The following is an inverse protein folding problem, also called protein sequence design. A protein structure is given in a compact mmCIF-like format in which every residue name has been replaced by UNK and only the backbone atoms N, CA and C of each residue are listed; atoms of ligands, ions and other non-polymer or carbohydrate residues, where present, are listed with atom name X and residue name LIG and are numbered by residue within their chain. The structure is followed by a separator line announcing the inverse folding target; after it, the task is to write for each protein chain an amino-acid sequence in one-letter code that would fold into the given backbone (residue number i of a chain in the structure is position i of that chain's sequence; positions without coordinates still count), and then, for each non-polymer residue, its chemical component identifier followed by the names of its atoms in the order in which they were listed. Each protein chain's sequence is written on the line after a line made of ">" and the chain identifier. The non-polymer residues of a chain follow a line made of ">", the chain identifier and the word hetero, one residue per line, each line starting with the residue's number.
data_IF_656004259775
#
_entry.id   IF_656004259775
#
_cell.length_a   1.000
_cell.length_b   1.000
_cell.length_c   1.000
_cell.angle_alpha   90.00
_cell.angle_beta   90.00
_cell.angle_gamma   90.00
#
_symmetry.space_group_name_H-M   'P 1'
#
loop_
_entity.id
_entity.type
_entity.pdbx_description
1 polymer ?
#
# COMPACT_ATOMS: atom_id res chain seq x y z
N UNK A 1 24.74 -11.64 -10.00
CA UNK A 1 23.08 -11.49 -10.41
C UNK A 1 22.71 -10.27 -10.33
N UNK A 2 22.03 -9.99 -11.31
CA UNK A 2 21.06 -8.91 -11.26
C UNK A 2 19.63 -9.13 -11.00
N UNK A 3 18.47 -8.13 -10.48
CA UNK A 3 17.37 -8.45 -10.54
C UNK A 3 17.18 -7.89 -12.09
N UNK A 4 15.98 -7.97 -12.67
CA UNK A 4 15.41 -8.08 -13.48
C UNK A 4 15.13 -6.35 -13.51
N UNK A 5 15.07 -6.03 -15.03
CA UNK A 5 14.61 -4.49 -14.91
C UNK A 5 13.10 -3.94 -13.94
N UNK A 6 12.93 -2.97 -13.38
CA UNK A 6 11.37 -2.23 -12.95
C UNK A 6 10.69 -2.41 -14.17
N UNK A 7 9.21 -2.66 -13.95
CA UNK A 7 8.06 -2.09 -14.94
C UNK A 7 7.50 -0.89 -14.20
N UNK A 8 6.63 -0.01 -15.05
CA UNK A 8 5.63 0.96 -15.03
C UNK A 8 4.99 1.08 -13.68
N UNK A 9 4.97 1.46 -12.55
CA UNK A 9 4.17 1.75 -11.26
C UNK A 9 4.61 -0.30 -10.20
N UNK A 10 5.65 -0.94 -10.61
CA UNK A 10 5.74 -2.42 -10.16
C UNK A 10 6.48 -2.10 -8.87
N UNK A 11 5.37 -3.18 -8.06
CA UNK A 11 5.98 -3.39 -6.18
C UNK A 11 7.56 -4.14 -6.61
N UNK A 12 8.13 -3.89 -5.34
CA UNK A 12 9.23 -4.67 -5.29
C UNK A 12 9.19 -6.22 -5.16
N UNK A 13 8.02 -6.22 -4.39
CA UNK A 13 7.68 -8.11 -4.45
C UNK A 13 7.22 -8.45 -5.61
N UNK A 14 6.71 -7.90 -6.51
CA UNK A 14 6.44 -8.38 -8.22
C UNK A 14 8.15 -8.75 -8.68
N UNK A 15 8.78 -7.64 -8.39
CA UNK A 15 9.70 -7.89 -9.25
C UNK A 15 10.80 -8.96 -8.87
N UNK A 16 10.89 -9.45 -7.36
CA UNK A 16 11.16 -11.02 -6.74
C UNK A 16 10.81 -11.62 -7.96
N UNK A 17 8.88 -11.91 -8.00
CA UNK A 17 8.58 -13.26 -8.64
C UNK A 17 8.70 -13.04 -9.61
N UNK A 18 8.89 -11.95 -10.53
CA UNK A 18 9.81 -12.35 -12.28
C UNK A 18 10.72 -12.46 -12.13
N UNK A 19 11.64 -12.06 -11.06
CA UNK A 19 13.35 -12.70 -11.16
C UNK A 19 13.47 -14.20 -10.76
N UNK A 20 12.40 -14.41 -9.54
CA UNK A 20 12.57 -16.20 -9.51
C UNK A 20 12.05 -16.74 -10.60
N UNK A 21 11.12 -16.19 -11.66
CA UNK A 21 10.17 -16.86 -12.42
C UNK A 21 11.34 -17.19 -13.64
N UNK A 22 12.10 -15.89 -14.28
CA UNK A 22 12.46 -15.60 -15.05
C UNK A 22 14.32 -16.31 -15.15
N UNK A 23 14.50 -16.25 -14.05
CA UNK A 23 15.86 -17.25 -13.65
C UNK A 23 15.66 -18.73 -12.89
N UNK A 24 14.53 -19.07 -13.07
CA UNK A 24 13.69 -20.59 -12.76
C UNK A 24 14.51 -20.53 -11.40
N UNK A 25 14.70 -20.00 -10.52
CA UNK A 25 15.49 -20.14 -8.96
C UNK A 25 14.75 -20.41 -8.09
N UNK A 26 14.91 -21.08 -7.22
CA UNK A 26 14.11 -21.18 -6.03
C UNK A 26 13.72 -19.42 -5.18
N UNK A 27 12.70 -19.54 -4.52
CA UNK A 27 13.18 -18.63 -3.31
C UNK A 27 13.91 -18.28 -2.53
N UNK A 28 14.30 -19.76 -2.19
CA UNK A 28 15.24 -19.29 -0.85
C UNK A 28 17.01 -19.38 -1.60
N UNK A 29 16.93 -19.97 -2.97
CA UNK A 29 18.18 -19.40 -3.57
C UNK A 29 18.41 -17.77 -4.14
N UNK A 30 17.49 -17.01 -4.40
CA UNK A 30 17.42 -15.90 -4.72
C UNK A 30 17.19 -14.56 -3.28
N UNK A 31 16.95 -15.38 -2.44
CA UNK A 31 17.17 -14.49 -1.02
C UNK A 31 18.56 -14.59 -0.61
N UNK A 32 18.68 -15.84 -0.89
CA UNK A 32 20.27 -15.92 -0.20
C UNK A 32 21.66 -15.20 -0.86
N UNK A 33 21.39 -15.47 -2.20
CA UNK A 33 21.85 -14.31 -3.08
C UNK A 33 22.08 -12.91 -2.75
N UNK A 34 20.55 -12.18 -2.40
CA UNK A 34 20.70 -10.65 -1.90
C UNK A 34 20.56 -10.14 -0.56
N UNK A 35 20.04 -11.32 0.11
CA UNK A 35 20.06 -10.78 1.72
C UNK A 35 21.52 -11.63 2.52
N UNK A 36 21.62 -12.86 1.97
CA UNK A 36 22.73 -13.85 2.51
C UNK A 36 21.61 -14.65 3.60
N UNK A 37 20.50 -14.60 3.48
CA UNK A 37 19.19 -15.51 4.18
C UNK A 37 18.71 -15.62 3.40
N UNK A 38 18.03 -17.35 3.36
CA UNK A 38 17.36 -18.52 2.49
C UNK A 38 15.94 -17.71 2.58
N UNK A 39 15.16 -17.15 4.28
CA UNK A 39 13.94 -17.34 4.40
C UNK A 39 13.80 -15.84 4.78
N UNK A 40 14.23 -14.80 4.26
CA UNK A 40 13.73 -14.01 4.62
C UNK A 40 11.99 -13.47 3.61
N UNK A 41 11.17 -12.94 4.33
CA UNK A 41 10.27 -12.72 4.10
C UNK A 41 10.16 -11.03 3.63
N UNK A 42 9.49 -11.66 2.07
CA UNK A 42 9.18 -10.48 0.90
C UNK A 42 7.61 -9.92 1.31
N UNK A 43 7.69 -8.98 1.68
CA UNK A 43 5.89 -8.73 1.81
C UNK A 43 6.00 -7.53 0.47
N UNK A 44 4.04 -7.36 0.20
CA UNK A 44 3.72 -7.05 -1.07
C UNK A 44 4.18 -5.72 -1.04
N UNK A 45 3.66 -5.06 0.14
CA UNK A 45 4.32 -3.26 0.61
C UNK A 45 5.15 -2.73 0.88
N UNK A 46 5.49 -3.14 1.37
CA UNK A 46 6.86 -2.99 2.64
C UNK A 46 7.95 -3.74 1.98
N UNK A 47 8.97 -3.43 2.07
CA UNK A 47 10.46 -4.12 1.35
C UNK A 47 11.67 -3.55 2.45
N UNK A 48 11.99 -4.37 3.60
CA UNK A 48 13.02 -3.88 4.45
C UNK A 48 14.45 -4.45 3.63
N UNK A 49 15.66 -4.23 4.13
CA UNK A 49 16.75 -4.35 3.14
C UNK A 49 17.32 -3.97 1.99
N UNK A 50 16.45 -2.71 1.51
CA UNK A 50 16.66 -1.75 0.55
C UNK A 50 18.50 -1.80 -0.08
N UNK A 51 18.82 -1.50 1.05
CA UNK A 51 20.69 -1.34 0.74
C UNK A 51 21.14 -2.80 0.17
N UNK A 52 21.01 -4.03 0.82
CA UNK A 52 21.11 -5.08 -0.61
C UNK A 52 20.61 -5.34 -1.47
N UNK A 53 19.17 -5.18 -1.69
CA UNK A 53 18.62 -5.00 -2.87
C UNK A 53 19.70 -4.18 -4.30
N UNK A 54 19.81 -3.18 -3.55
CA UNK A 54 20.19 -1.87 -4.35
C UNK A 54 21.26 -2.62 -5.16
N UNK A 55 22.44 -3.30 -4.20
CA UNK A 55 23.71 -3.87 -4.67
C UNK A 55 23.77 -4.92 -5.66
N UNK A 56 21.98 -5.33 -6.23
CA UNK A 56 21.70 -5.92 -7.33
C UNK A 56 20.11 -5.42 -8.44
N UNK A 57 20.02 -4.35 -8.16
CA UNK A 57 19.44 -3.68 -9.27
C UNK A 57 20.13 -2.16 -9.83
N UNK A 58 19.59 -1.36 -10.53
CA UNK A 58 20.30 -0.17 -11.26
C UNK A 58 19.82 1.02 -9.79
N UNK A 59 18.89 0.53 -8.91
CA UNK A 59 18.41 1.67 -8.56
C UNK A 59 19.16 1.26 -7.15
N UNK A 60 19.09 3.24 -6.92
CA UNK A 60 19.75 3.15 -5.18
C UNK A 60 18.27 2.87 -4.45
N UNK A 61 18.95 2.45 -3.27
CA UNK A 61 18.08 2.10 -1.82
C UNK A 61 17.11 3.07 -1.66
N UNK A 62 17.36 4.40 -2.28
CA UNK A 62 16.68 5.65 -1.83
C UNK A 62 15.35 5.21 -2.98
N UNK A 63 16.00 5.25 -4.55
CA UNK A 63 14.93 4.56 -5.58
C UNK A 63 13.90 3.77 -5.34
N UNK A 64 14.70 2.69 -4.63
CA UNK A 64 14.03 1.64 -4.32
C UNK A 64 12.59 2.23 -3.52
N UNK A 65 13.22 2.60 -2.47
CA UNK A 65 12.11 2.95 -1.15
C UNK A 65 11.09 4.07 -1.92
N UNK A 66 11.82 4.90 -2.64
CA UNK A 66 10.44 5.81 -2.90
C UNK A 66 9.73 5.13 -4.43
N UNK A 67 9.62 4.50 -5.30
CA UNK A 67 9.16 4.14 -6.35
C UNK A 67 8.45 2.74 -6.33
N UNK A 68 9.42 1.23 -5.26
CA UNK A 68 9.02 0.28 -5.66
C UNK A 68 7.95 -0.02 -4.14
N UNK A 69 7.38 0.81 -2.95
CA UNK A 69 6.97 0.62 -1.95
C UNK A 69 6.09 1.60 -1.62
N UNK A 70 5.35 1.13 -0.85
CA UNK A 70 4.66 2.39 -0.01
C UNK A 70 5.04 2.77 1.57
N UNK A 71 6.40 2.32 2.09
CA UNK A 71 6.89 3.21 2.56
C UNK A 71 6.86 4.69 2.61
N UNK A 72 6.65 5.40 1.59
CA UNK A 72 6.62 6.85 1.84
C UNK A 72 5.42 7.24 2.11
N UNK A 73 4.01 6.79 2.15
CA UNK A 73 2.98 6.72 2.80
C UNK A 73 3.16 6.80 3.74
N UNK A 74 3.65 5.31 4.74
CA UNK A 74 3.80 5.37 6.01
C UNK A 74 4.60 6.54 7.10
N UNK A 75 5.72 6.95 5.54
CA UNK A 75 6.39 8.01 6.54
C UNK A 75 5.75 9.62 7.09
N UNK A 76 4.66 9.35 5.45
CA UNK A 76 3.68 10.79 5.39
C UNK A 76 2.69 10.42 7.08
N UNK A 77 1.64 9.06 6.89
CA UNK A 77 1.04 8.72 7.82
C UNK A 77 1.53 9.04 9.29
N UNK A 78 2.49 8.75 9.36
CA UNK A 78 3.29 8.45 10.73
C UNK A 78 4.37 9.38 11.04
N UNK A 79 3.72 10.59 11.24
CA UNK A 79 5.18 11.64 11.29
C UNK A 79 6.26 11.48 13.29
N UNK A 80 5.12 10.94 14.07
CA UNK A 80 6.20 10.69 14.84
C UNK A 80 7.36 9.62 14.40
N UNK A 81 6.94 8.64 13.91
CA UNK A 81 7.94 7.24 13.32
C UNK A 81 8.55 7.35 12.19
N UNK A 82 8.28 8.80 11.35
CA UNK A 82 8.80 8.86 10.30
C UNK A 82 10.54 9.20 9.95
N UNK A 83 11.24 9.17 10.93
CA UNK A 83 12.85 9.26 10.78
C UNK A 83 13.11 7.37 10.87
N UNK A 84 12.44 6.81 11.62
CA UNK A 84 12.88 5.54 11.70
C UNK A 84 12.23 4.55 10.43
N UNK A 85 11.38 5.10 9.92
CA UNK A 85 10.68 4.15 8.89
C UNK A 85 12.11 4.79 7.60
N UNK A 86 12.55 5.78 7.61
CA UNK A 86 13.14 6.05 6.11
C UNK A 86 14.63 5.31 6.96
N UNK A 87 15.04 5.24 8.01
CA UNK A 87 16.34 4.48 8.14
C UNK A 87 15.92 3.36 7.53
N UNK A 88 17.16 3.25 6.56
CA UNK A 88 17.15 1.45 6.00
C UNK A 88 18.34 0.75 6.97
N UNK A 89 18.30 1.36 8.34
CA UNK A 89 19.04 0.28 9.30
C UNK A 89 18.17 -0.48 9.83
N UNK A 90 16.80 0.20 9.90
CA UNK A 90 15.64 -0.07 10.55
C UNK A 90 15.21 -1.99 10.33
N UNK A 91 15.28 -2.44 11.39
CA UNK A 91 15.22 -4.38 11.49
C UNK A 91 14.25 -4.37 10.77
N UNK A 92 14.09 -5.50 9.83
CA UNK A 92 12.44 -6.20 9.50
C UNK A 92 11.14 -5.70 10.55
N UNK A 93 11.70 -6.37 11.34
CA UNK A 93 10.47 -6.70 12.87
C UNK A 93 10.00 -5.41 13.30
N UNK A 94 10.97 -4.53 13.62
CA UNK A 94 10.59 -3.23 13.71
C UNK A 94 10.07 -2.73 12.89
N UNK A 95 10.34 -2.22 11.47
CA UNK A 95 9.55 -1.77 10.31
C UNK A 95 8.18 -2.04 10.36
N UNK A 96 8.13 -3.53 10.54
CA UNK A 96 6.08 -4.29 10.40
C UNK A 96 5.67 -3.84 11.74
N UNK A 97 6.68 -3.62 13.00
CA UNK A 97 5.64 -2.83 14.14
C UNK A 97 5.03 -2.07 13.60
N UNK A 98 6.06 -1.29 13.56
CA UNK A 98 5.54 0.66 13.09
C UNK A 98 4.76 0.65 12.39
N UNK A 99 4.43 -0.24 11.28
CA UNK A 99 3.81 0.11 10.21
C UNK A 99 2.72 -0.39 10.76
N UNK A 100 2.38 -1.14 11.56
CA UNK A 100 1.28 -2.41 12.11
C UNK A 100 0.72 -3.57 11.34
N UNK A 101 2.07 -3.96 10.65
CA UNK A 101 1.82 -5.06 10.01
C UNK A 101 2.34 -6.32 10.31
N UNK A 102 2.28 -6.62 11.95
CA UNK A 102 3.35 -7.40 13.11
C UNK A 102 2.49 -8.82 12.61
N UNK A 103 0.96 -8.98 11.92
CA UNK A 103 0.55 -10.08 11.70
C UNK A 103 1.21 -10.48 10.31
N UNK A 104 1.48 -9.83 9.97
CA UNK A 104 2.28 -10.38 8.39
C UNK A 104 3.47 -11.59 8.40
N UNK A 105 4.65 -11.56 9.64
CA UNK A 105 5.00 -12.37 9.96
C UNK A 105 4.70 -13.87 11.03
N UNK A 106 3.58 -13.69 11.07
CA UNK A 106 2.15 -14.49 12.13
C UNK A 106 2.04 -15.32 10.44
N UNK A 107 2.12 -15.55 9.02
CA UNK A 107 1.03 -16.17 8.60
C UNK A 107 -0.34 -15.47 8.24
N UNK A 108 -1.02 -14.62 8.95
CA UNK A 108 -2.32 -14.18 8.46
C UNK A 108 -2.60 -13.97 6.72
N UNK A 109 -3.37 -14.57 6.11
CA UNK A 109 -3.57 -14.32 4.96
C UNK A 109 -3.70 -12.78 4.00
N UNK A 110 -2.17 -12.75 3.79
CA UNK A 110 -2.54 -11.22 2.38
C UNK A 110 -2.52 -11.26 1.89
N UNK A 111 -3.39 -10.55 1.08
CA UNK A 111 -3.98 -10.77 -0.63
C UNK A 111 -3.26 -9.78 -1.60
N UNK A 112 -3.29 -10.59 -2.60
CA UNK A 112 -2.20 -9.58 -3.67
C UNK A 112 -3.51 -9.27 -4.60
N UNK A 113 -3.44 -7.65 -5.00
CA UNK A 113 -4.74 -7.54 -5.80
C UNK A 113 -4.43 -6.79 -7.25
N UNK A 114 -4.59 -6.92 -8.10
CA UNK A 114 -4.69 -6.93 -9.73
C UNK A 114 -5.90 -7.10 -10.03
N UNK A 115 -6.18 -5.98 -11.00
CA UNK A 115 -6.89 -5.52 -12.21
C UNK A 115 -6.72 -6.78 -13.64
N UNK A 116 -7.85 -7.24 -14.02
CA UNK A 116 -7.76 -7.90 -14.86
C UNK A 116 -7.50 -7.69 -16.41
N UNK A 117 -7.81 -6.22 -16.54
CA UNK A 117 -6.98 -5.21 -17.71
C UNK A 117 -6.08 -5.27 -17.83
N UNK A 118 -5.24 -4.85 -16.09
CA UNK A 118 -3.83 -3.92 -16.16
C UNK A 118 -3.52 -5.17 -16.92
N UNK A 119 -3.67 -6.49 -16.53
CA UNK A 119 -3.08 -7.78 -16.57
C UNK A 119 -2.99 -8.42 -18.09
N UNK A 120 -4.08 -7.76 -19.08
CA UNK A 120 -3.73 -8.16 -20.53
C UNK A 120 -2.88 -7.43 -20.71
N UNK A 121 -3.11 -6.08 -20.87
CA UNK A 121 -2.32 -4.76 -21.11
C UNK A 121 -0.59 -4.91 -20.70
N UNK A 122 -0.36 -5.28 -19.41
CA UNK A 122 0.91 -5.77 -19.49
C UNK A 122 1.58 -6.59 -19.95
N UNK A 123 0.75 -7.84 -20.34
CA UNK A 123 1.51 -8.73 -21.27
C UNK A 123 1.25 -8.81 -22.50
N UNK A 124 0.52 -7.58 -22.98
CA UNK A 124 0.83 -6.84 -24.27
C UNK A 124 1.64 -5.91 -24.32
N UNK A 125 2.04 -5.46 -23.69
CA UNK A 125 3.29 -4.18 -23.55
C UNK A 125 4.36 -4.86 -23.36
N UNK A 126 4.60 -5.68 -22.17
CA UNK A 126 5.86 -6.07 -21.94
C UNK A 126 5.74 -7.75 -21.65
N UNK A 127 5.36 -8.07 -22.61
CA UNK A 127 5.13 -9.64 -22.35
C UNK A 127 4.81 -10.49 -20.85
N UNK A 128 4.86 -10.17 -20.00
CA UNK A 128 4.29 -10.36 -18.72
C UNK A 128 3.83 -9.69 -17.72
N UNK A 129 2.50 -10.12 -17.10
CA UNK A 129 1.66 -9.90 -15.72
C UNK A 129 3.06 -9.54 -14.87
N UNK A 130 2.18 -7.95 -14.13
CA UNK A 130 3.14 -7.87 -12.50
C UNK A 130 1.92 -7.31 -11.94
N UNK A 131 2.99 -7.08 -10.28
CA UNK A 131 1.88 -6.80 -9.60
C UNK A 131 2.28 -5.36 -9.11
N UNK A 132 1.35 -4.58 -9.74
CA UNK A 132 0.96 -2.49 -9.37
C UNK A 132 1.24 -2.44 -8.20
N UNK A 133 1.95 -1.73 -7.88
CA UNK A 133 1.94 -1.29 -6.23
C UNK A 133 0.61 -0.43 -6.16
N UNK A 134 0.16 0.68 -6.93
CA UNK A 134 -1.05 0.85 -6.13
C UNK A 134 -2.07 -0.06 -6.10
N UNK A 135 -2.06 -0.92 -6.74
CA UNK A 135 -3.07 -1.73 -6.44
C UNK A 135 -3.26 -2.50 -5.22
N UNK A 136 -1.82 -2.80 -4.71
CA UNK A 136 -1.43 -3.03 -3.13
C UNK A 136 -2.72 -2.34 -1.77
N UNK A 137 -2.28 -0.57 -2.28
CA UNK A 137 -2.66 0.32 -1.25
C UNK A 137 -3.74 -0.78 -0.30
N UNK A 138 -4.37 -0.82 0.75
CA UNK A 138 -4.94 -1.15 1.99
C UNK A 138 -6.27 -0.62 1.24
N UNK A 139 -7.35 -0.77 1.48
CA UNK A 139 -8.68 -0.46 1.19
C UNK A 139 -8.85 0.02 -0.32
N UNK A 140 -8.09 0.21 -1.21
CA UNK A 140 -8.30 0.54 -2.40
C UNK A 140 -8.78 -0.68 -3.05
N UNK A 141 -9.89 -0.58 -3.51
CA UNK A 141 -10.86 -2.54 -4.13
C UNK A 141 -11.26 -2.07 -5.55
N UNK A 142 -10.34 -1.04 -5.84
CA UNK A 142 -10.47 -0.49 -7.91
C UNK A 142 -9.52 0.13 -8.51
N UNK A 143 -9.43 -0.66 -9.90
CA UNK A 143 -7.94 0.14 -10.19
C UNK A 143 -7.88 1.43 -10.74
N UNK A 144 -7.05 2.34 -10.57
CA UNK A 144 -6.86 3.88 -10.43
C UNK A 144 -6.93 4.06 -12.21
N UNK A 145 -6.39 3.47 -12.91
CA UNK A 145 -6.52 3.39 -14.09
C UNK A 145 -7.77 3.08 -14.91
N UNK A 146 -8.64 1.50 -14.68
CA UNK A 146 -9.62 1.46 -15.18
C UNK A 146 -10.76 1.46 -14.50
N UNK A 147 -12.15 1.46 -14.41
CA UNK A 147 -13.07 1.36 -13.76
C UNK A 147 -13.78 0.17 -13.33
N UNK A 148 -12.60 -0.72 -12.79
CA UNK A 148 -12.93 -2.24 -12.50
C UNK A 148 -12.37 -2.34 -10.92
N UNK A 149 -12.97 -3.51 -10.51
CA UNK A 149 -13.06 -4.18 -9.49
C UNK A 149 -11.57 -4.69 -9.13
N UNK A 150 -10.67 -5.11 -8.38
CA UNK A 150 -9.56 -5.43 -8.29
C UNK A 150 -9.75 -6.86 -7.91
N UNK A 151 -9.38 -7.95 -8.34
CA UNK A 151 -9.25 -9.29 -7.76
C UNK A 151 -8.30 -9.27 -6.76
N UNK A 152 -8.49 -10.26 -5.84
CA UNK A 152 -7.91 -10.86 -4.95
C UNK A 152 -7.09 -12.20 -4.98
N UNK A 153 -5.81 -12.34 -4.99
CA UNK A 153 -5.33 -13.91 -4.34
C UNK A 153 -4.29 -14.15 -3.46
N UNK A 154 -4.40 -15.31 -2.79
CA UNK A 154 -3.61 -15.01 -1.66
C UNK A 154 -2.18 -15.29 -1.78
N UNK A 155 -1.41 -14.25 -0.86
CA UNK A 155 0.18 -14.71 -1.21
C UNK A 155 0.36 -16.25 -0.35
N UNK A 156 1.47 -16.91 -1.23
CA UNK A 156 1.80 -18.40 -0.63
C UNK A 156 2.42 -18.02 0.75
N UNK A 157 2.66 -19.33 1.81
CA UNK A 157 3.11 -19.44 2.95
C UNK A 157 4.86 -18.47 2.82
N UNK A 158 5.43 -18.50 3.74
CA UNK A 158 6.86 -18.09 3.72
C UNK A 158 7.71 -18.79 2.68
N UNK A 159 8.43 -17.94 1.85
CA UNK A 159 8.84 -16.39 2.13
C UNK A 159 8.22 -15.50 1.01
N UNK A 160 6.59 -15.83 1.23
CA UNK A 160 5.96 -15.11 0.45
C UNK A 160 6.00 -15.13 -1.22
N UNK A 161 7.19 -15.64 -1.71
CA UNK A 161 7.11 -15.21 -3.44
C UNK A 161 7.47 -16.75 -4.27
N UNK A 162 7.07 -16.78 -5.14
CA UNK A 162 7.03 -18.32 -5.21
C UNK A 162 7.38 -18.40 -6.91
N UNK A 163 8.06 -19.04 -7.95
CA UNK A 163 8.01 -18.91 -9.01
C UNK A 163 6.74 -18.99 -9.81
N UNK A 164 6.51 -18.42 -10.73
CA UNK A 164 5.06 -18.14 -11.81
C UNK A 164 4.19 -17.38 -10.18
N UNK A 165 4.36 -16.74 -9.45
CA UNK A 165 3.26 -16.20 -8.34
C UNK A 165 3.19 -14.31 -9.55
N UNK A 166 2.52 -14.46 -10.76
CA UNK A 166 2.08 -13.62 -11.41
C UNK A 166 0.50 -13.21 -11.46
N UNK A 167 0.25 -12.28 -11.69
CA UNK A 167 -1.51 -11.94 -12.11
C UNK A 167 -2.19 -12.76 -13.39
N UNK A 168 -3.11 -13.51 -13.23
CA UNK A 168 -3.38 -14.37 -14.18
C UNK A 168 -4.37 -13.34 -15.30
N UNK A 169 -3.92 -14.07 -16.70
CA UNK A 169 -4.76 -13.24 -17.61
C UNK A 169 -6.05 -13.55 -17.85
N UNK A 170 -6.58 -14.96 -17.14
CA UNK A 170 -8.17 -15.92 -17.55
C UNK A 170 -8.88 -14.77 -17.07
N UNK A 171 -8.40 -13.91 -15.58
CA UNK A 171 -9.95 -13.40 -15.06
C UNK A 171 -10.92 -12.39 -16.05
N UNK A 172 -12.05 -11.85 -15.84
CA UNK A 172 -12.83 -10.83 -16.46
C UNK A 172 -13.09 -10.12 -15.42
N UNK A 173 -12.87 -8.93 -16.09
CA UNK A 173 -13.57 -7.46 -15.31
C UNK A 173 -15.22 -7.80 -14.46
N UNK A 174 -14.88 -7.25 -13.89
CA UNK A 174 -16.65 -6.62 -12.61
C UNK A 174 -16.15 -4.71 -13.12
N UNK A 175 -17.32 -4.57 -13.02
CA UNK A 175 -17.38 -2.65 -12.65
C UNK A 175 -17.19 -2.38 -11.68
N UNK A 176 -16.34 -1.50 -11.21
CA UNK A 176 -16.66 -0.55 -10.19
C UNK A 176 -17.59 0.34 -10.20
N UNK A 177 -18.02 1.16 -9.26
CA UNK A 177 -19.19 2.42 -8.53
C UNK A 177 -17.57 3.64 -9.24
N UNK A 178 -18.49 4.70 -9.44
CA UNK A 178 -17.77 5.81 -9.59
C UNK A 178 -16.34 6.59 -8.62
N UNK A 179 -18.02 6.16 -7.19
CA UNK A 179 -17.12 7.20 -6.11
C UNK A 179 -15.46 6.02 -5.86
N UNK A 180 -15.77 4.29 -5.72
CA UNK A 180 -14.75 3.62 -5.33
C UNK A 180 -13.35 3.66 -6.32
N UNK A 181 -13.30 4.33 -7.65
CA UNK A 181 -12.92 4.53 -8.69
C UNK A 181 -12.29 5.52 -8.73
N UNK A 182 -12.65 7.23 -8.24
CA UNK A 182 -12.08 8.27 -7.96
C UNK A 182 -11.36 8.26 -6.67
N UNK A 183 -11.96 7.60 -5.57
CA UNK A 183 -11.18 7.07 -4.63
C UNK A 183 -9.92 6.88 -4.89
N UNK A 184 -9.66 5.72 -5.87
CA UNK A 184 -8.29 4.98 -6.25
C UNK A 184 -7.65 5.65 -7.00
N UNK A 185 -7.92 6.93 -8.07
CA UNK A 185 -7.67 8.23 -8.68
C UNK A 185 -6.56 8.66 -7.54
N UNK A 186 -7.44 9.28 -6.53
CA UNK A 186 -7.05 9.94 -5.55
C UNK A 186 -6.23 9.73 -4.50
N UNK A 187 -6.17 8.34 -4.42
CA UNK A 187 -5.16 7.70 -3.38
C UNK A 187 -3.74 7.41 -4.53
N UNK A 188 -4.04 7.26 -5.98
CA UNK A 188 -2.90 6.74 -6.51
C UNK A 188 -2.23 8.60 -6.63
N UNK A 189 -3.03 9.77 -7.01
CA UNK A 189 -2.31 11.21 -6.93
C UNK A 189 -1.40 11.23 -5.99
N UNK A 190 -2.36 10.93 -4.84
CA UNK A 190 -1.49 11.52 -3.09
C UNK A 190 -0.31 10.60 -3.09
N UNK A 191 -0.27 9.51 -3.45
CA UNK A 191 0.88 8.94 -3.15
C UNK A 191 1.98 9.47 -4.39
N UNK A 192 1.65 9.73 -5.31
CA UNK A 192 2.78 10.51 -6.32
C UNK A 192 3.45 11.50 -5.55
N UNK A 193 2.03 12.61 -5.21
CA UNK A 193 2.49 13.83 -3.88
C UNK A 193 3.61 13.72 -3.20
N UNK A 194 2.94 12.90 -2.58
CA UNK A 194 3.66 12.21 -1.26
C UNK A 194 5.99 11.51 -1.28
N UNK A 195 5.19 10.78 -2.66
CA UNK A 195 6.79 10.61 -3.16
C UNK A 195 7.97 11.47 -3.64
N UNK A 196 7.01 12.47 -4.48
CA UNK A 196 7.83 14.03 -4.81
C UNK A 196 8.06 14.91 -3.42
N UNK A 197 7.80 14.51 -2.34
CA UNK A 197 7.44 15.28 -0.75
C UNK A 197 7.10 17.02 -1.48
N UNK A 198 6.04 16.62 -2.04
CA UNK A 198 5.18 17.99 -2.44
C UNK A 198 4.62 18.69 -1.08
N UNK A 199 3.96 17.21 -0.36
CA UNK A 199 3.06 17.63 0.64
C UNK A 199 3.80 16.91 2.00
N UNK A 200 2.90 18.29 3.49
CA UNK A 200 3.36 17.65 4.48
C UNK A 200 1.89 16.80 5.26
N UNK A 201 2.40 16.01 6.35
CA UNK A 201 1.12 15.65 7.04
C UNK A 201 0.40 16.63 7.27
N UNK A 202 -0.85 16.47 7.29
CA UNK A 202 -1.92 17.77 6.91
C UNK A 202 -2.22 17.96 8.86
N UNK A 203 -2.00 19.14 9.33
CA UNK A 203 -2.53 19.19 10.66
C UNK A 203 -4.17 19.62 10.57
N UNK A 204 -5.05 18.30 11.26
CA UNK A 204 -6.08 18.30 11.24
C UNK A 204 -6.93 19.10 11.82
N UNK A 205 -6.35 19.91 12.84
CA UNK A 205 -6.87 20.54 13.39
C UNK A 205 -7.17 22.50 12.79
N UNK A 206 -6.41 22.34 11.50
CA UNK A 206 -6.43 23.56 11.08
C UNK A 206 -7.17 23.36 9.77
N UNK A 207 -7.35 22.13 9.23
CA UNK A 207 -8.52 21.25 8.36
C UNK A 207 -9.87 21.52 8.78
N UNK A 208 -10.30 21.32 9.94
CA UNK A 208 -11.42 21.48 10.62
C UNK A 208 -11.46 22.65 11.05
N UNK A 209 -10.52 23.51 11.50
CA UNK A 209 -10.96 25.54 11.78
C UNK A 209 -11.68 25.92 10.06
N UNK A 210 -10.87 25.39 9.26
CA UNK A 210 -11.02 26.36 7.73
C UNK A 210 -12.96 25.81 6.93
N UNK A 211 -13.07 24.54 7.81
CA UNK A 211 -14.00 23.70 7.21
C UNK A 211 -14.88 24.38 8.63
N UNK A 212 -14.94 25.62 9.29
CA UNK A 212 -15.79 25.82 10.25
C UNK A 212 -16.91 24.21 10.87
N UNK A 213 -15.47 23.64 11.48
CA UNK A 213 -15.94 22.27 12.15
C UNK A 213 -15.49 22.19 13.27
N UNK A 214 -15.01 23.27 13.94
CA UNK A 214 -14.78 23.60 15.60
C UNK A 214 -15.67 24.89 15.94
N UNK A 215 -15.62 24.77 17.59
CA UNK A 215 -16.65 25.36 17.97
C UNK A 215 -16.10 26.85 18.36
N UNK A 216 -16.26 27.57 18.64
CA UNK A 216 -16.09 29.12 19.14
C UNK A 216 -14.67 28.70 20.06
N UNK A 217 -15.01 27.80 20.86
CA UNK A 217 -13.90 27.34 22.36
C UNK A 217 -13.07 26.24 21.39
N UNK A 218 -13.02 25.88 20.74
CA UNK A 218 -11.55 25.47 19.60
C UNK A 218 -12.62 23.57 20.02
N UNK A 219 -14.19 23.33 20.21
CA UNK A 219 -14.16 21.43 20.25
C UNK A 219 -14.82 21.33 18.90
N UNK A 220 -13.99 19.85 18.54
CA UNK A 220 -14.80 19.36 17.25
C UNK A 220 -16.54 19.44 17.29
N UNK A 221 -17.02 20.07 16.60
CA UNK A 221 -18.82 19.63 16.30
C UNK A 221 -19.07 18.34 15.54
N UNK A 222 -19.09 17.32 16.76
CA UNK A 222 -18.73 16.40 16.56
C UNK A 222 -20.17 15.77 15.65
N UNK A 223 -21.11 15.96 15.99
CA UNK A 223 -22.44 15.40 15.35
C UNK A 223 -22.44 15.67 14.02
N UNK A 224 -21.89 17.23 13.79
CA UNK A 224 -22.13 17.67 11.97
C UNK A 224 -20.78 16.64 11.57
N UNK A 225 -19.35 16.67 12.41
CA UNK A 225 -18.34 16.21 11.82
C UNK A 225 -18.63 14.35 11.46
N UNK A 226 -19.11 13.78 12.06
CA UNK A 226 -19.06 12.11 12.21
C UNK A 226 -20.26 12.02 10.97
N UNK A 227 -21.50 13.08 11.26
CA UNK A 227 -22.53 12.59 9.81
C UNK A 227 -22.05 12.86 8.77
N UNK A 228 -21.19 13.71 8.58
CA UNK A 228 -20.74 14.13 7.22
C UNK A 228 -19.52 13.21 6.41
N UNK A 229 -18.79 12.98 7.68
CA UNK A 229 -17.51 11.86 7.25
C UNK A 229 -18.17 10.18 7.31
N UNK A 230 -19.32 9.93 7.73
CA UNK A 230 -20.43 8.52 7.61
C UNK A 230 -20.92 8.39 6.36
N UNK A 231 -21.69 9.75 6.11
CA UNK A 231 -22.40 9.86 4.90
C UNK A 231 -21.49 9.71 3.61
N UNK A 232 -20.42 10.19 3.51
CA UNK A 232 -19.73 9.75 2.32
C UNK A 232 -19.04 8.73 2.27
N UNK A 233 -18.66 8.26 3.21
CA UNK A 233 -18.19 6.14 3.25
C UNK A 233 -19.45 5.71 2.94
N UNK A 234 -20.78 5.83 3.34
CA UNK A 234 -21.67 5.06 2.45
C UNK A 234 -21.94 5.10 1.10
N UNK A 235 -21.12 5.76 0.55
CA UNK A 235 -20.74 6.63 -0.86
C UNK A 235 -20.15 4.76 -1.68
N UNK A 236 -19.45 4.07 -0.80
CA UNK A 236 -18.64 3.11 -1.36
C UNK A 236 -19.09 1.70 -1.21
N UNK A 237 -18.50 0.78 -2.12
CA UNK A 237 -18.93 -0.14 -2.69
C UNK A 237 -18.36 -1.05 -1.49
N UNK A 238 -19.56 -2.20 -1.23
CA UNK A 238 -19.60 -3.60 -0.32
C UNK A 238 -18.12 -3.69 -0.29
N UNK A 239 -17.12 -3.83 -1.08
CA UNK A 239 -15.66 -4.40 -1.20
C UNK A 239 -14.41 -3.38 -0.08
N UNK A 240 -15.36 -2.52 1.12
CA UNK A 240 -14.58 -1.33 1.53
C UNK A 240 -15.01 -1.94 2.91
N UNK A 241 -15.35 -3.01 3.23
CA UNK A 241 -15.42 -3.50 4.51
C UNK A 241 -14.15 -3.01 5.68
N UNK A 242 -14.88 -2.55 6.40
CA UNK A 242 -13.40 -2.26 7.36
C UNK A 242 -12.53 -1.20 7.21
N UNK A 243 -12.84 -0.51 6.26
CA UNK A 243 -11.97 1.17 6.05
C UNK A 243 -12.57 1.94 6.38
N UNK A 244 -14.57 1.73 6.96
CA UNK A 244 -15.06 2.75 6.89
C UNK A 244 -15.80 2.48 8.29
N UNK A 245 -16.54 3.72 8.52
CA UNK A 245 -17.16 3.49 10.01
C UNK A 245 -18.21 2.81 10.22
N UNK A 246 -18.60 1.66 10.77
CA UNK A 246 -19.66 0.55 10.97
C UNK A 246 -20.91 1.53 11.51
N UNK A 247 -21.01 2.81 12.17
CA UNK A 247 -21.92 3.38 12.25
C UNK A 247 -21.78 4.51 12.82
N UNK A 248 -22.44 5.91 12.48
CA UNK A 248 -22.98 7.31 13.14
C UNK A 248 -22.26 7.55 14.21
N UNK A 249 -22.42 6.49 15.23
CA UNK A 249 -21.80 6.76 16.52
C UNK A 249 -20.44 6.15 16.85
N UNK A 250 -19.81 5.72 15.44
CA UNK A 250 -18.84 4.96 16.03
C UNK A 250 -17.31 5.75 16.16
N UNK A 251 -17.48 6.35 17.25
CA UNK A 251 -16.19 7.81 17.37
C UNK A 251 -15.39 7.19 17.70
N UNK A 252 -14.89 6.01 17.92
CA UNK A 252 -13.67 5.47 18.06
C UNK A 252 -12.88 5.34 16.66
N UNK A 253 -13.55 5.53 16.08
CA UNK A 253 -12.87 5.41 14.31
C UNK A 253 -12.13 6.20 14.20
N UNK A 254 -12.53 7.37 13.98
CA UNK A 254 -11.94 8.64 13.85
C UNK A 254 -11.42 9.47 14.92
N UNK A 255 -11.49 9.53 16.12
CA UNK A 255 -11.17 10.36 17.23
C UNK A 255 -9.44 9.96 17.50
N UNK A 256 -8.58 8.71 17.30
CA UNK A 256 -7.23 8.70 17.02
C UNK A 256 -6.75 9.20 16.12
N UNK A 257 -7.36 10.04 14.85
CA UNK A 257 -6.48 9.98 13.62
C UNK A 257 -6.98 11.94 14.11
N UNK A 258 -8.31 12.17 14.74
CA UNK A 258 -8.60 13.74 15.20
C UNK A 258 -7.45 13.94 16.20
N UNK A 259 -6.67 13.05 17.26
CA UNK A 259 -5.98 13.53 18.45
C UNK A 259 -4.87 13.31 18.06
N UNK A 260 -4.01 13.10 17.01
CA UNK A 260 -2.68 13.00 16.99
C UNK A 260 -2.04 11.72 17.62
N UNK A 261 -2.82 11.31 18.44
CA UNK A 261 -2.34 10.38 19.79
C UNK A 261 -2.04 8.82 19.12
N UNK A 262 -2.02 8.27 18.01
CA UNK A 262 -2.33 6.82 17.64
C UNK A 262 -2.26 6.67 16.29
N UNK A 263 -1.36 5.92 15.76
CA UNK A 263 -0.68 5.60 14.60
C UNK A 263 -1.78 5.06 13.95
N UNK A 264 -2.53 5.10 12.66
CA UNK A 264 -3.61 4.87 12.10
C UNK A 264 -3.07 4.56 11.12
N UNK A 265 -3.54 3.75 10.24
CA UNK A 265 -3.22 2.69 9.14
C UNK A 265 -3.28 3.77 7.84
N UNK A 266 -2.38 4.11 6.88
CA UNK A 266 -1.98 5.59 6.19
C UNK A 266 -3.85 6.01 5.10
N UNK A 267 -4.52 4.91 4.86
CA UNK A 267 -5.69 5.22 4.14
C UNK A 267 -6.89 5.86 5.01
N UNK A 268 -6.59 5.48 6.37
CA UNK A 268 -7.70 6.57 6.36
C UNK A 268 -7.28 8.09 6.83
N UNK A 269 -6.27 8.60 6.39
CA UNK A 269 -5.51 10.12 6.35
C UNK A 269 -5.98 10.12 4.34
N UNK A 270 -6.50 9.24 3.65
CA UNK A 270 -6.70 9.55 2.56
C UNK A 270 -8.20 9.50 2.26
N UNK A 271 -9.25 8.87 2.98
CA UNK A 271 -10.05 8.85 2.97
C UNK A 271 -10.69 9.98 3.90
#
# INVERSE_FOLDING_TARGET
>A
MRMLPVLPDESLFSRFCRTTTVYGMSPSSLLTIIFNKPDMNVHPILNSGLKAISLHTSESADQLWHEQTLLPLFAWALPISRNEIMDFNTTPARLNRLCRLSNFSLGQRTLLKFCPVCAREDTFHYGVTYWHLAHQLHGVTTCHRHPVALESIHVPSSPHIRIGLMPPVSYTEQLSNEIDFDFAKFCYESLNIIRRKDITHPNYMDVLKKLNLLSLDGNLKKNVFYAHVYAKCQLFGEGSSGLIPTSLTDYHYWEPILKDKCCQHPTKHLL
#
